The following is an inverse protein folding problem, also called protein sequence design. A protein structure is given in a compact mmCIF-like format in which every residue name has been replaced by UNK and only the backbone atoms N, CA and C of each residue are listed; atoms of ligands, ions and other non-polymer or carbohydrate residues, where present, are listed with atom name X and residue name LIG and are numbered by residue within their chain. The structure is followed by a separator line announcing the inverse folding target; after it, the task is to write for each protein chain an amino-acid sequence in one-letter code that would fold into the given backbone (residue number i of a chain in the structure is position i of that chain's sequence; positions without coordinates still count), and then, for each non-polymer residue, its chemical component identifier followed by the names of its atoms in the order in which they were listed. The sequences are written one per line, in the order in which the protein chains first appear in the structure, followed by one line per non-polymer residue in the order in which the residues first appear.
data_IF_438276188737
#
_entry.id   IF_438276188737
#
_cell.length_a   1.000
_cell.length_b   1.000
_cell.length_c   1.000
_cell.angle_alpha   90.00
_cell.angle_beta   90.00
_cell.angle_gamma   90.00
#
_symmetry.space_group_name_H-M   'P 1'
#
loop_
_entity.id
_entity.type
_entity.pdbx_description
1 polymer ?
#
# COMPACT_ATOMS: atom_id res chain seq x y z
N UNK A 1 15.68 -28.41 -23.79
CA UNK A 1 15.24 -27.01 -22.72
C UNK A 1 15.96 -25.86 -23.53
N UNK A 2 14.81 -24.92 -23.45
CA UNK A 2 14.74 -24.10 -24.58
C UNK A 2 15.99 -22.75 -23.56
N UNK A 3 17.47 -22.69 -23.76
CA UNK A 3 18.34 -21.50 -22.64
C UNK A 3 18.14 -20.63 -23.05
N UNK A 4 17.88 -20.88 -24.59
CA UNK A 4 16.90 -18.80 -25.01
C UNK A 4 16.12 -18.15 -24.04
N UNK A 5 14.70 -18.70 -23.26
CA UNK A 5 14.01 -18.08 -22.56
C UNK A 5 14.41 -17.52 -21.11
N UNK A 6 15.18 -18.27 -21.13
CA UNK A 6 15.75 -17.93 -19.45
C UNK A 6 16.46 -16.85 -19.70
N UNK A 7 17.69 -17.12 -20.40
CA UNK A 7 18.87 -15.98 -20.95
C UNK A 7 18.05 -14.84 -20.61
N UNK A 8 17.42 -14.06 -20.48
CA UNK A 8 16.95 -12.88 -20.74
C UNK A 8 16.49 -12.61 -19.32
N UNK A 9 15.90 -13.67 -18.78
CA UNK A 9 15.13 -13.33 -17.37
C UNK A 9 16.74 -13.27 -16.67
N UNK A 10 17.84 -14.42 -16.51
CA UNK A 10 18.32 -14.36 -15.65
C UNK A 10 19.61 -13.11 -16.05
N UNK A 11 20.00 -12.45 -17.48
CA UNK A 11 20.57 -11.30 -17.55
C UNK A 11 20.05 -10.39 -16.91
N UNK A 12 18.00 -9.92 -17.03
CA UNK A 12 17.86 -8.65 -16.44
C UNK A 12 17.93 -8.80 -14.90
N UNK A 13 17.84 -10.24 -14.22
CA UNK A 13 18.23 -10.14 -12.74
C UNK A 13 20.26 -9.36 -12.57
N UNK A 14 21.03 -10.48 -13.59
CA UNK A 14 22.10 -9.98 -12.96
C UNK A 14 22.05 -7.88 -13.53
N UNK A 15 21.74 -7.69 -14.22
CA UNK A 15 21.70 -5.76 -14.35
C UNK A 15 21.40 -5.47 -13.29
N UNK A 16 19.74 -5.87 -12.84
CA UNK A 16 19.56 -5.43 -11.66
C UNK A 16 20.37 -5.66 -10.30
N UNK A 17 21.07 -7.00 -10.20
CA UNK A 17 21.86 -7.07 -8.87
C UNK A 17 23.21 -6.05 -8.96
N UNK A 18 23.38 -5.72 -10.22
CA UNK A 18 24.64 -5.06 -10.31
C UNK A 18 23.96 -2.90 -10.64
N UNK A 19 22.64 -2.54 -10.17
CA UNK A 19 22.47 -1.45 -10.25
C UNK A 19 22.12 -0.83 -12.02
N UNK A 20 22.30 -1.93 -12.57
CA UNK A 20 22.07 -1.38 -14.30
C UNK A 20 20.26 -1.43 -14.33
N UNK A 21 19.68 -0.49 -13.72
CA UNK A 21 18.51 -0.88 -13.80
C UNK A 21 17.63 -0.72 -15.52
N UNK A 22 17.74 0.06 -16.14
CA UNK A 22 17.71 0.29 -17.68
C UNK A 22 18.05 -0.41 -18.29
N UNK A 23 19.38 -1.43 -18.40
CA UNK A 23 19.58 -2.75 -18.94
C UNK A 23 18.58 -3.88 -18.09
N UNK A 24 18.34 -4.00 -16.93
CA UNK A 24 17.63 -4.89 -16.40
C UNK A 24 16.42 -4.93 -16.89
N UNK A 25 15.78 -3.43 -17.02
CA UNK A 25 14.36 -3.47 -17.79
C UNK A 25 13.87 -4.04 -19.38
N UNK A 26 15.23 -3.34 -20.04
CA UNK A 26 15.31 -4.18 -21.39
C UNK A 26 15.29 -5.49 -21.59
N UNK A 27 16.35 -6.80 -20.75
CA UNK A 27 16.24 -7.74 -20.69
C UNK A 27 15.14 -8.63 -20.12
N UNK A 28 14.22 -7.91 -19.15
CA UNK A 28 12.92 -8.03 -18.81
C UNK A 28 12.07 -8.40 -19.84
N UNK A 29 12.48 -7.47 -20.34
CA UNK A 29 10.86 -7.08 -21.58
C UNK A 29 11.43 -7.74 -22.77
N UNK A 30 12.72 -7.67 -22.82
CA UNK A 30 12.69 -8.96 -24.39
C UNK A 30 12.73 -10.77 -23.61
N UNK A 31 12.54 -10.70 -22.16
CA UNK A 31 12.27 -12.04 -21.36
C UNK A 31 10.59 -12.48 -21.98
N UNK A 32 9.82 -10.72 -21.39
CA UNK A 32 8.43 -11.09 -21.95
C UNK A 32 7.98 -11.36 -22.95
N UNK A 33 8.56 -10.93 -23.77
CA UNK A 33 8.46 -10.95 -25.52
C UNK A 33 8.30 -12.53 -25.89
N UNK A 34 9.70 -12.85 -25.69
CA UNK A 34 9.86 -14.41 -25.66
C UNK A 34 8.85 -15.23 -24.90
N UNK A 35 8.52 -15.53 -24.30
CA UNK A 35 7.41 -15.38 -23.16
C UNK A 35 6.37 -14.30 -22.79
N UNK A 36 4.86 -14.17 -23.25
CA UNK A 36 4.23 -13.66 -22.71
C UNK A 36 3.69 -13.70 -21.44
N UNK A 37 3.69 -15.42 -21.24
CA UNK A 37 3.20 -15.51 -19.82
C UNK A 37 4.18 -15.84 -18.54
N UNK A 38 5.14 -15.09 -18.70
CA UNK A 38 6.55 -14.52 -17.81
C UNK A 38 5.74 -13.60 -16.48
N UNK A 39 5.39 -14.02 -15.64
CA UNK A 39 4.44 -13.19 -14.50
C UNK A 39 5.74 -12.84 -13.86
N UNK A 40 7.08 -13.28 -13.75
CA UNK A 40 8.06 -12.45 -13.13
C UNK A 40 8.27 -11.87 -14.14
N UNK A 41 8.49 -12.03 -15.31
CA UNK A 41 9.30 -10.53 -16.06
C UNK A 41 8.26 -9.57 -16.23
N UNK A 42 6.86 -10.00 -15.94
CA UNK A 42 6.19 -8.55 -15.98
C UNK A 42 5.92 -8.26 -15.01
N UNK A 43 6.04 -8.33 -13.50
CA UNK A 43 6.32 -8.18 -12.28
C UNK A 43 7.76 -7.86 -11.81
N UNK A 44 8.81 -7.70 -12.58
CA UNK A 44 9.94 -7.24 -12.56
C UNK A 44 9.95 -5.51 -13.65
N UNK A 45 9.65 -5.77 -14.61
CA UNK A 45 9.36 -4.24 -15.42
C UNK A 45 8.68 -3.20 -14.66
N UNK A 46 7.18 -3.71 -14.00
CA UNK A 46 6.34 -3.25 -13.73
C UNK A 46 7.03 -2.48 -12.40
N UNK A 47 7.87 -3.37 -11.25
CA UNK A 47 8.75 -2.78 -10.24
C UNK A 47 9.61 -1.76 -10.40
N UNK A 48 10.34 -2.03 -11.39
CA UNK A 48 11.65 -1.26 -12.53
C UNK A 48 10.93 -0.04 -12.28
N UNK A 49 9.54 -0.01 -13.22
CA UNK A 49 9.35 1.62 -13.80
C UNK A 49 8.68 2.01 -12.92
N UNK A 50 8.06 1.40 -11.54
CA UNK A 50 7.81 2.16 -10.24
C UNK A 50 8.75 2.66 -9.20
N UNK A 51 9.77 2.31 -9.53
CA UNK A 51 11.23 2.76 -8.61
C UNK A 51 11.57 4.13 -9.76
N UNK A 52 11.46 4.13 -10.53
CA UNK A 52 11.83 5.53 -11.75
C UNK A 52 10.32 6.47 -11.84
N UNK A 53 8.77 5.86 -11.03
CA UNK A 53 8.48 6.71 -11.25
C UNK A 53 7.19 6.77 -12.08
N UNK A 54 7.74 6.01 -13.04
CA UNK A 54 7.05 5.65 -14.28
C UNK A 54 5.39 5.00 -14.11
N UNK A 55 4.36 5.53 -13.37
CA UNK A 55 3.38 4.86 -12.95
C UNK A 55 2.69 3.98 -14.06
N UNK A 56 2.48 5.02 -15.40
CA UNK A 56 1.83 4.29 -16.25
C UNK A 56 2.69 3.08 -16.71
N UNK A 57 3.32 3.21 -17.31
CA UNK A 57 4.30 2.04 -17.50
C UNK A 57 4.35 0.82 -16.74
N UNK A 58 4.40 0.71 -15.62
CA UNK A 58 4.52 0.20 -13.98
C UNK A 58 2.93 -0.67 -14.01
N UNK A 59 1.44 0.68 -13.65
CA UNK A 59 0.51 -0.13 -13.88
C UNK A 59 0.31 -1.07 -15.06
N UNK A 60 0.32 -0.70 -16.35
CA UNK A 60 0.27 -1.82 -17.61
C UNK A 60 0.96 -3.23 -17.29
N UNK A 61 2.04 -2.90 -17.14
CA UNK A 61 2.77 -4.19 -16.74
C UNK A 61 2.50 -5.17 -15.09
N UNK A 62 1.66 -4.72 -14.12
CA UNK A 62 1.36 -4.92 -13.27
C UNK A 62 -0.38 -5.70 -13.63
N UNK A 63 -0.92 -4.98 -14.28
CA UNK A 63 -1.99 -5.24 -15.13
C UNK A 63 -1.80 -6.76 -16.03
N UNK A 64 -0.83 -6.85 -16.24
CA UNK A 64 -0.14 -7.57 -17.12
C UNK A 64 -0.43 -9.18 -16.35
N UNK A 65 0.67 -9.03 -15.10
CA UNK A 65 0.68 -9.92 -13.94
C UNK A 65 0.22 -10.38 -13.56
N UNK A 66 -1.18 -9.59 -12.88
CA UNK A 66 -2.22 -9.90 -12.30
C UNK A 66 -3.29 -10.90 -13.60
N UNK A 67 -3.53 -10.11 -14.88
CA UNK A 67 -4.37 -11.08 -15.74
C UNK A 67 -3.23 -12.85 -15.74
N UNK A 68 -2.10 -12.74 -15.46
CA UNK A 68 -1.31 -14.31 -16.08
C UNK A 68 -1.34 -14.84 -14.48
N UNK A 69 -1.17 -14.14 -12.89
CA UNK A 69 -1.99 -14.66 -11.80
C UNK A 69 -2.48 -13.93 -10.87
N UNK A 70 -3.94 -14.55 -11.72
CA UNK A 70 -4.82 -13.32 -10.46
C UNK A 70 -4.94 -13.65 -9.07
N UNK A 71 -4.90 -14.65 -8.65
CA UNK A 71 -3.91 -14.92 -6.86
C UNK A 71 -2.88 -14.36 -6.29
N UNK A 72 -2.24 -14.10 -6.74
CA UNK A 72 -0.72 -13.19 -6.42
C UNK A 72 -1.25 -12.26 -5.42
N UNK A 73 -1.36 -11.90 -4.42
CA UNK A 73 -1.97 -10.88 -3.49
C UNK A 73 -0.84 -9.59 -3.59
N UNK A 74 0.33 -10.06 -3.57
CA UNK A 74 1.49 -9.00 -3.58
C UNK A 74 1.82 -8.33 -4.91
N UNK A 75 0.96 -8.82 -5.63
CA UNK A 75 1.12 -8.14 -7.32
C UNK A 75 -0.77 -7.27 -7.13
N UNK A 76 -1.07 -7.66 -6.57
CA UNK A 76 -2.60 -6.93 -6.55
C UNK A 76 -2.18 -5.29 -5.72
N UNK A 77 -1.23 -6.01 -4.34
CA UNK A 77 -0.71 -4.42 -3.33
C UNK A 77 0.16 -3.61 -4.23
N UNK A 78 0.76 -4.31 -5.15
CA UNK A 78 1.74 -3.54 -5.77
C UNK A 78 0.61 -2.49 -6.73
N UNK A 79 -0.26 -2.61 -7.62
CA UNK A 79 -1.05 -2.15 -8.35
C UNK A 79 -1.64 -1.45 -7.84
N UNK A 80 -2.25 -1.64 -6.64
CA UNK A 80 -2.87 -0.71 -5.92
C UNK A 80 -1.96 0.57 -5.69
N UNK A 81 -0.94 0.42 -5.04
CA UNK A 81 0.48 1.18 -4.68
C UNK A 81 0.23 2.19 -6.03
N UNK A 82 0.47 1.68 -6.70
CA UNK A 82 0.78 2.65 -8.14
C UNK A 82 -0.23 3.67 -8.89
N UNK A 83 -1.51 2.62 -8.54
CA UNK A 83 -2.73 3.76 -8.62
C UNK A 83 -2.93 4.15 -8.00
N UNK A 84 -2.76 4.29 -6.56
CA UNK A 84 -2.91 4.83 -5.53
C UNK A 84 -1.65 7.13 -6.10
N UNK A 85 -0.77 6.15 -6.13
CA UNK A 85 0.54 6.98 -6.82
C UNK A 85 0.06 7.75 -8.01
N UNK A 86 -0.74 7.18 -8.71
CA UNK A 86 -1.28 7.62 -9.86
C UNK A 86 -2.60 9.14 -9.47
N UNK A 87 -3.58 8.90 -8.46
CA UNK A 87 -4.47 9.67 -7.68
C UNK A 87 -5.38 9.17 -8.59
N UNK A 88 -5.70 7.86 -8.70
CA UNK A 88 -6.62 6.37 -9.12
C UNK A 88 -7.55 5.97 -7.87
N UNK A 89 -7.96 6.76 -6.64
CA UNK A 89 -8.44 6.00 -5.54
C UNK A 89 -9.32 5.14 -5.87
N UNK A 90 -10.47 5.46 -7.24
CA UNK A 90 -11.02 3.85 -7.04
C UNK A 90 -10.56 2.60 -7.36
N UNK A 91 -9.53 2.97 -8.18
CA UNK A 91 -8.57 1.84 -8.63
C UNK A 91 -8.23 1.17 -8.19
N UNK A 92 -7.38 2.05 -7.05
CA UNK A 92 -6.61 1.70 -5.80
C UNK A 92 -7.60 0.95 -4.91
N UNK A 93 -8.95 0.91 -4.64
CA UNK A 93 -9.55 0.51 -3.82
C UNK A 93 -9.76 -1.34 -4.46
N UNK A 94 -10.15 -1.34 -5.62
CA UNK A 94 -10.32 -2.36 -6.54
C UNK A 94 -9.43 -3.14 -5.92
N UNK A 95 -7.70 -2.70 -6.11
CA UNK A 95 -6.38 -3.64 -5.92
C UNK A 95 -5.75 -3.86 -4.42
N UNK A 96 -6.10 -2.73 -4.04
CA UNK A 96 -5.80 -3.05 -2.89
C UNK A 96 -6.94 -4.29 -1.53
N UNK A 97 -8.45 -3.68 -2.01
CA UNK A 97 -9.62 -5.26 -2.15
C UNK A 97 -9.26 -6.44 -1.91
N UNK A 98 -8.86 -6.75 -3.50
CA UNK A 98 -8.42 -8.48 -3.79
C UNK A 98 -6.96 -8.68 -2.97
N UNK A 99 -6.19 -7.60 -3.02
CA UNK A 99 -4.41 -8.16 -2.13
C UNK A 99 -5.24 -8.44 -0.72
N UNK A 100 -6.26 -8.17 0.00
CA UNK A 100 -6.57 -8.10 1.72
C UNK A 100 -7.28 -9.27 1.38
N UNK A 101 -8.51 -9.47 0.29
CA UNK A 101 -8.92 -10.81 0.27
C UNK A 101 -8.60 -12.14 0.13
N UNK A 102 -7.07 -12.31 -0.76
CA UNK A 102 -6.56 -13.09 -1.27
C UNK A 102 -5.20 -13.39 -0.11
N UNK A 103 -4.93 -12.04 0.65
CA UNK A 103 -3.89 -12.74 1.97
C UNK A 103 -4.42 -11.43 3.32
N UNK A 104 -5.41 -12.05 4.16
CA UNK A 104 -6.04 -11.19 4.88
C UNK A 104 -4.94 -11.07 6.05
N UNK A 105 -4.02 -11.40 6.34
CA UNK A 105 -2.69 -10.92 7.15
C UNK A 105 -1.86 -10.09 6.63
N UNK A 106 -1.99 -9.18 5.06
CA UNK A 106 -1.33 -8.22 4.67
C UNK A 106 -1.77 -7.23 5.29
N UNK A 107 -1.21 -6.68 6.35
CA UNK A 107 -1.84 -5.32 6.50
C UNK A 107 -1.61 -4.12 6.17
N UNK A 108 -0.32 -3.66 5.04
CA UNK A 108 -0.35 -3.07 4.24
C UNK A 108 -1.52 -3.18 3.43
N UNK A 109 -2.06 -3.56 2.61
CA UNK A 109 -3.41 -4.09 1.68
C UNK A 109 -4.47 -3.60 2.39
N UNK A 110 -4.44 -3.52 4.09
CA UNK A 110 -5.58 -2.97 4.34
C UNK A 110 -5.56 -1.61 4.82
N UNK A 111 -4.26 -1.10 5.40
CA UNK A 111 -3.56 0.28 5.65
C UNK A 111 -3.79 1.07 3.73
N UNK A 112 -3.55 0.21 2.99
CA UNK A 112 -3.92 1.22 1.62
C UNK A 112 -5.41 1.32 1.37
N UNK A 113 -5.54 -0.14 1.20
CA UNK A 113 -7.64 -0.03 0.95
C UNK A 113 -8.15 0.97 2.34
N UNK A 114 -7.80 1.60 3.09
CA UNK A 114 -8.42 2.25 4.32
C UNK A 114 -7.99 3.87 3.56
N UNK A 115 -6.82 4.30 3.04
CA UNK A 115 -6.15 5.82 2.59
C UNK A 115 -7.19 5.60 1.04
N UNK A 116 -7.44 4.25 0.13
CA UNK A 116 -8.05 4.53 -0.98
C UNK A 116 -9.26 5.20 -0.66
N UNK A 117 -10.16 4.25 0.16
CA UNK A 117 -11.63 4.71 0.52
C UNK A 117 -11.52 6.10 1.25
N UNK A 118 -10.65 6.56 2.06
CA UNK A 118 -10.61 7.81 2.59
C UNK A 118 -10.49 8.93 1.48
N UNK A 119 -9.64 9.10 0.62
CA UNK A 119 -9.71 9.76 -0.21
C UNK A 119 -10.90 9.90 -1.42
N UNK A 120 -11.57 8.69 -1.35
CA UNK A 120 -12.67 8.98 -1.82
C UNK A 120 -13.99 9.75 -1.26
N UNK A 121 -13.98 9.75 0.11
CA UNK A 121 -14.79 10.36 1.23
C UNK A 121 -15.42 8.97 1.55
N UNK A 122 -15.32 7.96 1.65
CA UNK A 122 -15.88 7.06 2.16
C UNK A 122 -15.13 6.65 3.20
N UNK A 123 -15.36 7.63 4.03
CA UNK A 123 -14.85 7.09 5.90
C UNK A 123 -15.23 5.74 6.42
N UNK A 124 -16.92 5.66 6.33
CA UNK A 124 -17.16 4.24 7.09
C UNK A 124 -16.27 3.16 6.53
N UNK A 125 -16.14 2.99 5.26
CA UNK A 125 -15.29 1.64 4.55
C UNK A 125 -13.51 2.25 5.08
N UNK A 126 -12.71 3.38 4.97
CA UNK A 126 -11.73 3.84 5.58
C UNK A 126 -11.61 2.97 6.79
N UNK A 127 -12.64 3.24 7.83
CA UNK A 127 -12.34 3.29 9.39
C UNK A 127 -12.58 1.49 9.21
N UNK A 128 -13.30 0.35 8.84
CA UNK A 128 -13.22 -0.45 8.95
C UNK A 128 -11.64 -1.41 8.10
N UNK A 129 -11.27 -0.52 7.32
CA UNK A 129 -10.00 -1.40 6.50
C UNK A 129 -8.80 -0.56 7.31
N UNK A 130 -8.97 0.07 8.08
CA UNK A 130 -8.06 1.03 9.08
C UNK A 130 -8.19 -0.35 10.67
N UNK A 131 -9.39 -0.34 11.08
CA UNK A 131 -9.33 -1.71 12.34
C UNK A 131 -8.68 -2.56 11.72
N UNK A 132 -8.75 -3.38 10.53
CA UNK A 132 -8.10 -4.40 10.08
C UNK A 132 -6.68 -3.99 10.20
N UNK A 133 -5.90 -3.31 9.41
CA UNK A 133 -4.85 -2.72 9.86
C UNK A 133 -3.86 -2.56 11.19
N UNK A 134 -4.94 -1.68 12.14
CA UNK A 134 -4.66 -2.18 13.24
C UNK A 134 -4.40 -3.05 14.36
N UNK A 135 -5.99 -3.86 14.16
CA UNK A 135 -5.43 -5.48 14.45
C UNK A 135 -4.29 -6.10 14.18
N UNK A 136 -4.16 -6.14 12.88
CA UNK A 136 -2.35 -6.90 12.32
C UNK A 136 -1.23 -6.14 12.84
N UNK A 137 -1.55 -4.93 13.04
CA UNK A 137 -0.15 -4.31 13.75
C UNK A 137 -0.66 -3.16 15.12
N UNK A 138 -0.82 -3.72 15.96
CA UNK A 138 -1.18 -3.10 17.21
C UNK A 138 -0.71 -1.67 17.78
N UNK A 139 0.62 -2.05 17.20
CA UNK A 139 1.74 -0.77 17.70
C UNK A 139 1.88 0.29 16.16
N UNK A 140 1.77 -0.14 15.52
CA UNK A 140 1.43 0.97 14.19
C UNK A 140 0.56 2.18 14.51
N UNK A 141 1.62 3.38 15.34
CA UNK A 141 0.93 4.66 15.05
C UNK A 141 0.41 5.23 14.49
N UNK A 142 0.69 5.18 12.97
CA UNK A 142 0.40 5.85 11.52
C UNK A 142 -1.26 5.06 11.49
N UNK A 143 -1.12 3.97 11.48
CA UNK A 143 -2.53 3.11 11.26
C UNK A 143 -3.56 3.62 12.31
N UNK A 144 -3.58 3.39 13.64
CA UNK A 144 -4.48 4.16 14.36
C UNK A 144 -4.76 5.83 14.26
N UNK A 145 -3.39 6.94 13.91
CA UNK A 145 -4.06 7.80 13.67
C UNK A 145 -4.89 7.95 12.37
N UNK A 146 -4.73 7.29 11.49
CA UNK A 146 -5.68 7.46 9.93
C UNK A 146 -7.06 6.84 10.70
N UNK A 147 -7.36 5.65 11.27
CA UNK A 147 -8.08 5.28 11.74
C UNK A 147 -8.60 6.69 12.72
N UNK A 148 -8.23 7.47 13.64
CA UNK A 148 -8.68 7.96 14.36
C UNK A 148 -9.47 9.59 13.13
N UNK A 149 -8.40 9.99 12.34
CA UNK A 149 -8.54 10.78 11.38
C UNK A 149 -10.07 10.41 10.36
N UNK A 150 -10.13 9.35 9.71
CA UNK A 150 -11.55 8.45 9.63
C UNK A 150 -12.41 8.47 10.01
N UNK A 151 -12.82 8.15 11.86
CA UNK A 151 -13.67 8.71 12.58
C UNK A 151 -13.78 9.95 13.07
N UNK A 152 -12.69 11.08 13.13
CA UNK A 152 -13.37 12.56 13.02
C UNK A 152 -14.17 13.04 11.74
N UNK A 153 -13.52 12.28 10.80
CA UNK A 153 -14.57 12.72 8.98
C UNK A 153 -15.87 12.06 9.24
N UNK A 154 -15.74 10.79 10.06
CA UNK A 154 -17.48 10.60 10.12
C UNK A 154 -18.26 10.94 11.09
N UNK A 155 -17.64 11.89 11.83
CA UNK A 155 -18.43 12.38 12.96
C UNK A 155 -18.71 11.25 14.12
N UNK A 156 -17.54 10.43 14.28
CA UNK A 156 -17.93 9.33 14.87
C UNK A 156 -16.99 9.70 16.42
N UNK A 157 -17.28 11.11 17.05
CA UNK A 157 -16.43 11.48 18.26
C UNK A 157 -16.26 10.57 19.21
N UNK A 158 -16.66 9.42 19.73
CA UNK A 158 -16.42 8.33 20.67
C UNK A 158 -15.52 7.80 20.09
N UNK A 159 -15.40 7.62 19.08
CA UNK A 159 -14.22 5.84 18.38
C UNK A 159 -12.95 7.34 18.24
N UNK A 160 -13.48 8.48 17.88
CA UNK A 160 -11.65 9.58 18.33
C UNK A 160 -11.33 9.42 19.65
N UNK A 161 -11.86 9.44 20.63
CA UNK A 161 -11.67 9.45 21.99
C UNK A 161 -10.83 7.87 22.35
N UNK A 162 -11.40 6.67 22.04
CA UNK A 162 -10.51 5.64 22.15
C UNK A 162 -9.67 5.47 21.52
N UNK A 163 -9.35 6.20 20.09
CA UNK A 163 -8.41 6.18 19.46
C UNK A 163 -6.88 7.20 20.18
N UNK A 164 -7.29 8.07 20.48
CA UNK A 164 -6.52 8.85 21.47
C UNK A 164 -6.09 8.38 22.52
N UNK A 165 -6.94 7.37 23.51
CA UNK A 165 -6.61 6.69 24.96
C UNK A 165 -5.49 5.75 23.96
N UNK A 166 -5.59 4.88 23.13
CA UNK A 166 -4.77 3.91 22.75
C UNK A 166 -3.51 4.53 22.23
N UNK A 167 -3.57 5.49 21.78
CA UNK A 167 -2.29 5.84 21.28
C UNK A 167 -1.51 7.06 22.50
N UNK A 168 -2.08 7.34 23.44
CA UNK A 168 -1.14 7.46 24.51
C UNK A 168 -0.24 6.58 25.23
N UNK A 169 -0.93 5.66 25.40
CA UNK A 169 -0.15 4.32 25.91
C UNK A 169 0.69 3.90 25.39
N UNK A 170 0.87 4.04 23.94
CA UNK A 170 2.09 3.61 23.12
C UNK A 170 3.22 4.65 22.13
N UNK A 171 2.42 5.59 21.66
CA UNK A 171 2.88 6.89 20.86
C UNK A 171 2.11 8.50 20.93
N UNK A 172 2.65 8.82 22.05
CA UNK A 172 1.82 10.37 22.65
C UNK A 172 1.76 11.23 21.53
N UNK A 173 3.16 11.01 20.62
CA UNK A 173 3.24 12.02 19.36
C UNK A 173 2.24 11.84 18.43
N UNK A 174 1.70 10.70 18.21
CA UNK A 174 0.61 10.86 16.98
C UNK A 174 -0.85 10.79 17.93
N UNK A 175 -0.94 10.91 19.21
CA UNK A 175 -2.22 11.61 20.02
C UNK A 175 -2.26 12.41 19.97
N UNK A 176 -1.14 13.34 20.46
CA UNK A 176 -1.00 14.98 20.41
C UNK A 176 -1.29 15.48 18.84
N UNK A 177 -0.67 14.85 18.22
CA UNK A 177 -1.10 15.04 16.24
C UNK A 177 -2.94 14.49 15.85
N UNK A 178 -3.29 13.78 16.82
CA UNK A 178 -4.65 13.49 16.46
C UNK A 178 -5.79 14.97 17.09
N UNK A 179 -5.29 14.56 18.16
CA UNK A 179 -6.06 15.57 19.02
C UNK A 179 -6.42 17.41 18.30
N UNK A 180 -4.97 17.36 17.82
CA UNK A 180 -4.88 18.86 17.10
C UNK A 180 -5.79 18.56 15.41
N UNK A 181 -5.78 17.96 15.26
CA UNK A 181 -6.14 17.74 13.86
C UNK A 181 -7.19 17.54 13.71
N UNK A 182 -7.91 16.99 14.64
CA UNK A 182 -9.51 16.54 14.72
C UNK A 182 -10.12 17.92 15.98
N UNK A 183 -9.20 18.98 16.40
CA UNK A 183 -10.02 19.75 17.06
C UNK A 183 -10.48 19.64 18.06
N UNK A 184 -10.31 18.26 19.09
CA UNK A 184 -10.70 17.84 20.17
C UNK A 184 -9.43 18.48 21.53
N UNK A 185 -9.56 19.83 21.55
CA UNK A 185 -9.26 20.53 22.81
C UNK A 185 -9.60 19.71 24.09
N UNK A 186 -10.57 19.08 23.69
CA UNK A 186 -11.14 18.79 25.38
C UNK A 186 -10.43 16.99 25.90
N UNK A 187 -9.75 16.97 24.88
CA UNK A 187 -8.80 15.69 25.35
C UNK A 187 -7.23 15.66 25.32
N UNK A 188 -6.79 16.96 25.02
CA UNK A 188 -5.13 17.45 25.58
C UNK A 188 -4.82 17.18 26.53
N UNK A 189 -5.96 17.00 27.94
CA UNK A 189 -5.54 16.82 29.66
C UNK A 189 -5.08 15.31 29.36
N UNK A 190 -5.67 14.42 27.98
CA UNK A 190 -5.12 12.62 28.10
C UNK A 190 -3.85 12.45 27.85
N UNK A 191 -3.01 13.83 27.20
CA UNK A 191 -1.81 13.42 26.64
C UNK A 191 -0.54 14.03 27.53
N UNK A 192 0.36 12.94 28.02
CA UNK A 192 1.65 13.16 29.08
C UNK A 192 2.51 14.44 28.64
N UNK A 193 2.24 15.22 29.30
CA UNK A 193 3.71 16.15 29.14
C UNK A 193 4.97 15.74 28.66
N UNK A 194 5.52 15.51 27.34
CA UNK A 194 6.96 14.84 26.29
C UNK A 194 8.11 15.83 27.04
N UNK A 195 8.84 15.22 28.21
CA UNK A 195 9.92 16.03 28.31
C UNK A 195 10.44 15.74 27.19
N UNK A 196 11.00 17.01 26.94
CA UNK A 196 11.39 17.34 25.26
C UNK A 196 12.62 16.45 24.51
#
# INVERSE_FOLDING_TARGET
MNFERWRHYARGWLFHFFGREERAFDEFAEAFRRDPTNVQAARHLAFLAAQKKRYDVAERWYCAAVGLAPDDADTHFNLGFVREQMGKPADAVVAFGEAARLKPILDRAWFGLGLAHAALGEHGKAISAFEEATKLQPMNAIAWYQLGMACHKAGEAERVDAVVERLVGFDPKHARQLVRDSGREDLAKLIPELPF
#
